data_IF_383262360397
#
_entry.id   IF_383262360397
#
_cell.length_a   1.000
_cell.length_b   1.000
_cell.length_c   1.000
_cell.angle_alpha   90.00
_cell.angle_beta   90.00
_cell.angle_gamma   90.00
#
_symmetry.space_group_name_H-M   'P 1'
#
loop_
_entity.id
_entity.type
_entity.pdbx_description
1 polymer ?
#
# COMPACT_ATOMS: atom_id res chain seq x y z
N UNK A 1 -11.66 -51.18 -24.38
CA UNK A 1 -11.79 -49.75 -24.67
C UNK A 1 -11.23 -49.20 -23.24
N UNK A 2 -10.11 -48.40 -23.35
CA UNK A 2 -9.88 -47.47 -22.10
C UNK A 2 -10.20 -46.31 -22.22
N UNK A 3 -11.57 -46.09 -21.96
CA UNK A 3 -11.80 -44.32 -21.57
C UNK A 3 -10.67 -43.43 -20.94
N UNK A 4 -10.02 -43.30 -21.00
CA UNK A 4 -9.15 -42.05 -20.46
C UNK A 4 -9.66 -40.63 -20.17
N UNK A 5 -10.48 -40.66 -19.01
CA UNK A 5 -10.99 -39.00 -18.82
C UNK A 5 -9.90 -38.17 -18.00
N UNK A 6 -9.46 -37.66 -19.12
CA UNK A 6 -8.66 -36.67 -18.64
C UNK A 6 -9.15 -35.64 -17.95
N UNK A 7 -9.12 -35.53 -16.59
CA UNK A 7 -9.78 -34.93 -15.75
C UNK A 7 -8.61 -33.52 -15.67
N UNK A 8 -8.88 -32.56 -16.54
CA UNK A 8 -8.60 -31.23 -16.87
C UNK A 8 -8.80 -30.62 -15.25
N UNK A 9 -7.72 -30.63 -14.16
CA UNK A 9 -7.57 -29.71 -13.09
C UNK A 9 -7.39 -28.64 -13.34
N UNK A 10 -8.34 -27.74 -13.77
CA UNK A 10 -8.39 -26.57 -13.96
C UNK A 10 -7.79 -25.83 -12.53
N UNK A 11 -6.53 -25.76 -12.08
CA UNK A 11 -6.07 -25.09 -11.00
C UNK A 11 -6.19 -23.73 -11.37
N UNK A 12 -7.40 -23.27 -10.72
CA UNK A 12 -7.83 -21.89 -10.43
C UNK A 12 -6.85 -21.64 -9.82
N UNK A 13 -5.83 -20.37 -10.20
CA UNK A 13 -5.17 -19.89 -9.49
C UNK A 13 -5.42 -18.37 -9.20
N UNK A 14 -6.04 -18.52 -7.79
CA UNK A 14 -6.69 -17.27 -7.81
C UNK A 14 -5.62 -16.51 -7.00
N UNK A 15 -5.87 -15.51 -8.06
CA UNK A 15 -4.43 -13.84 -7.51
C UNK A 15 -5.39 -13.89 -6.55
N UNK A 16 -5.08 -14.08 -5.36
CA UNK A 16 -5.58 -13.42 -3.97
C UNK A 16 -5.27 -12.40 -4.00
N UNK A 17 -5.91 -11.23 -3.99
CA UNK A 17 -5.52 -9.52 -4.29
C UNK A 17 -4.26 -9.46 -2.73
N UNK A 18 -3.11 -9.07 -3.03
CA UNK A 18 -2.08 -8.60 -1.54
C UNK A 18 -2.77 -7.59 -1.01
N UNK A 19 -3.85 -6.50 -1.42
CA UNK A 19 -4.50 -5.77 -0.86
C UNK A 19 -5.78 -6.33 0.09
N UNK A 20 -5.88 -7.91 0.16
CA UNK A 20 -6.86 -8.79 0.79
C UNK A 20 -6.45 -8.83 1.94
N UNK A 21 -4.84 -8.92 2.76
CA UNK A 21 -4.49 -8.81 3.94
C UNK A 21 -4.59 -8.07 4.50
N UNK A 22 -5.48 -6.54 3.76
CA UNK A 22 -5.01 -5.42 4.54
C UNK A 22 -6.86 -4.94 5.10
N UNK A 23 -6.68 -4.05 5.63
CA UNK A 23 -8.27 -3.60 6.66
C UNK A 23 -8.23 -2.35 6.00
N UNK A 24 -8.57 -1.13 4.45
CA UNK A 24 -8.64 -0.48 3.96
C UNK A 24 -9.74 0.21 4.79
N UNK A 25 -10.93 0.39 5.46
CA UNK A 25 -11.51 0.97 6.09
C UNK A 25 -10.73 1.48 7.57
N UNK A 26 -9.89 0.28 8.07
CA UNK A 26 -8.83 1.20 9.19
C UNK A 26 -7.97 1.52 8.28
N UNK A 27 -7.68 1.55 7.19
CA UNK A 27 -6.65 2.20 6.61
C UNK A 27 -6.57 3.56 6.34
N UNK A 28 -7.99 3.42 5.79
CA UNK A 28 -8.53 4.87 5.54
C UNK A 28 -8.59 6.07 7.06
N UNK A 29 -9.28 5.68 7.86
CA UNK A 29 -9.16 6.22 9.11
C UNK A 29 -7.76 6.61 9.81
N UNK A 30 -6.64 5.72 9.40
CA UNK A 30 -5.17 5.96 9.54
C UNK A 30 -4.89 7.36 8.94
N UNK A 31 -5.00 7.43 7.92
CA UNK A 31 -4.59 8.06 6.75
C UNK A 31 -5.40 9.35 6.83
N UNK A 32 -6.43 9.98 7.88
CA UNK A 32 -7.29 10.79 7.81
C UNK A 32 -6.54 11.22 8.75
N UNK A 33 -5.83 10.48 10.10
CA UNK A 33 -5.18 11.03 11.08
C UNK A 33 -3.83 11.44 11.03
N UNK A 34 -3.12 10.80 10.64
CA UNK A 34 -1.62 11.20 10.38
C UNK A 34 -0.72 11.05 8.83
N UNK A 35 -1.78 10.67 7.95
CA UNK A 35 -0.90 10.87 6.85
C UNK A 35 -1.22 11.97 5.44
N UNK A 36 -2.59 12.10 5.68
CA UNK A 36 -3.23 13.17 4.82
C UNK A 36 -2.79 14.69 4.59
N UNK A 37 -2.13 15.94 6.03
CA UNK A 37 -1.50 16.80 5.68
C UNK A 37 -0.49 16.95 4.50
N UNK A 38 0.10 15.70 4.51
CA UNK A 38 1.76 15.89 3.24
C UNK A 38 1.01 14.98 2.35
N UNK A 39 -0.02 14.05 2.37
CA UNK A 39 -0.63 12.85 1.01
C UNK A 39 -1.48 13.31 0.02
N UNK A 40 -2.03 14.83 0.62
CA UNK A 40 -3.23 15.19 0.00
C UNK A 40 -2.87 16.65 -0.48
N UNK A 41 -1.90 17.07 -0.26
CA UNK A 41 -1.40 18.50 -0.88
C UNK A 41 -0.18 18.32 -1.26
N UNK A 42 0.46 17.43 -1.40
CA UNK A 42 1.71 17.41 -1.65
C UNK A 42 2.89 18.37 -1.29
N UNK A 43 2.74 18.16 0.20
CA UNK A 43 3.81 19.07 0.58
C UNK A 43 4.90 18.33 0.69
N UNK A 44 6.07 19.82 0.35
CA UNK A 44 7.66 18.94 0.53
C UNK A 44 8.19 18.03 -0.84
N UNK A 45 7.46 17.76 -1.96
CA UNK A 45 7.42 16.59 -3.02
C UNK A 45 6.52 15.15 -2.61
N UNK A 46 6.10 15.18 -1.45
CA UNK A 46 5.38 14.25 -1.01
C UNK A 46 4.42 13.60 -2.39
N UNK A 47 3.99 12.21 -2.68
CA UNK A 47 3.44 11.83 -4.06
C UNK A 47 1.85 12.06 -2.53
N UNK A 48 1.28 12.58 -4.27
CA UNK A 48 -0.58 12.57 -3.56
C UNK A 48 -1.05 11.41 -3.67
N UNK A 49 -1.82 11.33 -2.64
CA UNK A 49 -3.06 9.85 -3.01
C UNK A 49 -3.85 10.37 -4.41
N UNK A 50 -3.96 9.36 -4.77
CA UNK A 50 -4.82 9.09 -6.25
C UNK A 50 -4.08 9.81 -7.40
N UNK A 51 -2.57 10.21 -7.00
CA UNK A 51 -2.00 10.57 -8.29
C UNK A 51 -1.15 9.08 -8.91
N UNK A 52 -1.78 8.60 -10.18
CA UNK A 52 -0.87 7.77 -10.65
C UNK A 52 0.22 6.94 -11.15
N UNK A 53 0.81 8.75 -11.68
CA UNK A 53 1.86 8.95 -11.88
C UNK A 53 2.90 8.66 -10.93
N UNK A 54 2.66 9.19 -9.84
CA UNK A 54 3.57 9.25 -9.01
C UNK A 54 3.92 7.90 -8.37
N UNK A 55 2.60 7.17 -8.20
CA UNK A 55 2.70 6.17 -7.28
C UNK A 55 3.25 4.82 -8.34
N UNK A 56 3.07 4.75 -9.74
CA UNK A 56 3.43 3.48 -9.87
C UNK A 56 4.82 3.46 -9.97
N UNK A 57 5.92 3.82 -9.86
CA UNK A 57 7.39 3.70 -9.75
C UNK A 57 7.40 2.72 -7.84
N UNK A 58 6.75 3.21 -7.21
CA UNK A 58 6.51 3.21 -6.07
C UNK A 58 5.86 1.96 -5.72
N UNK A 59 4.45 1.66 -5.99
CA UNK A 59 3.95 0.80 -5.84
C UNK A 59 4.43 -0.69 -6.72
N UNK A 60 5.35 -0.14 -7.52
CA UNK A 60 6.31 -1.66 -7.87
C UNK A 60 7.54 -1.92 -7.27
N UNK A 61 7.75 -1.14 -6.31
CA UNK A 61 9.04 -1.45 -5.68
C UNK A 61 8.23 -2.66 -4.11
N UNK A 62 6.63 -3.26 -4.41
CA UNK A 62 5.86 -3.98 -3.45
C UNK A 62 6.20 -3.22 -2.00
N UNK A 63 4.71 -3.82 -1.65
CA UNK A 63 4.00 -3.41 -0.85
C UNK A 63 4.61 -3.38 0.87
N UNK A 64 5.97 -4.43 0.71
CA UNK A 64 6.70 -4.71 1.94
C UNK A 64 7.59 -3.47 2.16
N UNK A 65 7.88 -3.27 1.18
CA UNK A 65 9.08 -1.89 1.43
C UNK A 65 8.17 -0.98 1.46
N UNK A 66 7.77 -0.24 0.90
CA UNK A 66 6.65 0.71 1.08
C UNK A 66 6.01 1.10 2.57
N UNK A 67 5.67 -0.23 3.27
CA UNK A 67 5.17 -0.19 4.94
C UNK A 67 6.26 0.03 5.34
N UNK A 68 7.57 -0.44 5.26
CA UNK A 68 8.91 -0.32 5.94
C UNK A 68 9.44 0.85 5.73
N UNK A 69 9.39 1.61 4.97
CA UNK A 69 9.75 2.92 4.65
C UNK A 69 8.82 3.66 5.45
N UNK A 70 7.68 3.48 5.31
CA UNK A 70 6.18 4.71 6.26
C UNK A 70 6.75 3.88 7.98
N UNK A 71 6.93 2.55 8.07
CA UNK A 71 7.63 2.90 9.70
C UNK A 71 8.60 3.22 10.27
N UNK A 72 9.70 3.33 9.04
CA UNK A 72 11.46 3.71 9.97
C UNK A 72 11.05 5.20 9.32
N UNK A 73 10.39 5.57 8.20
CA UNK A 73 10.72 7.08 7.77
C UNK A 73 11.50 7.06 6.69
N UNK A 74 11.37 7.95 5.56
CA UNK A 74 12.39 7.44 4.64
C UNK A 74 12.80 9.58 3.82
N UNK A 75 13.71 9.34 3.56
CA UNK A 75 14.38 10.33 2.85
C UNK A 75 14.61 9.99 1.48
N UNK A 76 13.56 10.36 0.67
CA UNK A 76 13.62 10.39 -1.03
C UNK A 76 14.12 11.36 -1.76
N UNK A 77 13.86 11.54 -3.07
CA UNK A 77 14.47 11.91 -3.87
C UNK A 77 14.01 13.74 -3.63
N UNK A 78 12.48 13.64 -3.45
CA UNK A 78 11.54 14.55 -3.51
C UNK A 78 10.76 14.89 -1.95
N UNK A 79 11.14 14.51 -1.24
CA UNK A 79 10.94 14.81 -0.16
C UNK A 79 11.11 13.98 1.67
N UNK A 80 10.99 14.19 2.67
CA UNK A 80 11.21 13.23 3.59
C UNK A 80 9.58 12.95 4.06
N UNK A 81 9.37 11.89 4.23
CA UNK A 81 8.99 11.06 5.02
C UNK A 81 8.95 10.68 6.56
N UNK A 82 8.62 11.25 7.59
CA UNK A 82 8.69 11.02 9.05
C UNK A 82 8.10 9.56 9.74
N UNK A 83 9.29 9.20 10.38
CA UNK A 83 8.57 7.64 10.63
C UNK A 83 7.02 7.96 10.99
N UNK A 84 6.23 7.06 10.91
CA UNK A 84 4.86 6.70 10.92
C UNK A 84 4.13 8.11 10.77
N UNK A 85 4.46 8.80 9.79
CA UNK A 85 3.77 10.16 9.51
C UNK A 85 4.09 11.33 11.07
N UNK A 86 4.71 10.98 11.65
CA UNK A 86 5.12 11.75 12.92
C UNK A 86 4.30 11.21 13.97
N UNK A 87 3.10 10.68 13.69
CA UNK A 87 2.40 9.89 14.85
C UNK A 87 3.21 8.07 15.69
N UNK A 88 3.80 8.31 16.28
CA UNK A 88 4.86 6.83 16.63
C UNK A 88 4.18 6.27 17.25
N UNK A 89 2.95 6.42 18.08
CA UNK A 89 2.11 5.72 18.64
C UNK A 89 0.79 4.47 17.65
N UNK A 90 1.37 4.62 16.55
CA UNK A 90 0.39 4.57 15.42
C UNK A 90 1.91 2.40 15.59
N UNK A 91 0.66 1.40 15.67
CA UNK A 91 0.72 -0.04 15.31
C UNK A 91 1.32 0.33 13.99
N UNK A 92 2.52 -1.20 13.40
CA UNK A 92 3.09 -1.43 12.37
C UNK A 92 2.02 -1.79 11.60
N UNK A 93 0.91 -2.77 11.88
CA UNK A 93 -0.21 -3.10 11.65
C UNK A 93 -1.46 -1.61 10.93
N UNK A 94 -1.56 -0.80 11.64
CA UNK A 94 -2.33 0.97 11.24
C UNK A 94 -1.67 0.94 10.07
N UNK A 95 -0.19 0.90 10.57
CA UNK A 95 0.40 2.04 9.22
C UNK A 95 0.21 1.26 7.85
N UNK A 96 0.65 -0.63 7.83
CA UNK A 96 0.21 -1.20 7.10
C UNK A 96 -1.17 -1.19 6.20
N UNK A 97 -2.18 -0.67 6.38
CA UNK A 97 -3.16 -0.83 5.92
C UNK A 97 -3.34 0.53 5.48
N UNK A 98 -3.06 1.86 6.25
CA UNK A 98 -2.94 3.03 5.82
C UNK A 98 -1.94 3.37 4.17
N UNK A 99 -1.00 2.78 4.31
CA UNK A 99 -0.01 2.37 3.11
C UNK A 99 -1.20 1.93 1.66
N UNK A 100 -1.49 0.42 2.39
CA UNK A 100 -2.38 0.02 1.57
C UNK A 100 -3.58 1.20 0.91
N UNK A 101 -4.34 1.58 1.63
CA UNK A 101 -4.99 2.14 1.61
C UNK A 101 -4.82 3.93 0.27
N UNK A 102 -3.90 4.31 0.28
CA UNK A 102 -2.73 4.92 -0.39
C UNK A 102 -2.71 4.10 -1.85
N UNK A 103 -2.17 2.92 -1.87
CA UNK A 103 -2.17 2.29 -2.56
C UNK A 103 -3.05 1.75 -3.72
N UNK A 104 -4.02 1.35 -3.17
CA UNK A 104 -5.53 1.28 -3.64
C UNK A 104 -5.73 2.12 -4.58
N UNK A 105 -5.78 3.65 -3.71
CA UNK A 105 -7.02 4.99 -4.48
C UNK A 105 -5.66 5.08 -5.53
N UNK A 106 -4.13 4.76 -5.89
CA UNK A 106 -3.59 5.66 -6.65
C UNK A 106 -2.84 4.73 -7.73
N UNK A 107 -3.45 3.37 -7.54
CA UNK A 107 -2.92 2.38 -8.84
C UNK A 107 -3.71 2.63 -10.03
#
# INVERSE_FOLDING_TARGET
MSRFFLIIVLLALSFSDAMAAYDLNSGKAVYDKACIVCHKTGMGGTPKLGDKAAWTPRIAQGMDLLISKSIKGFQGKTGLMPAKGGNLELTDAQIGNSVAYIVEHSK
#
